data_IF_584949043828
#
_entry.id   IF_584949043828
#
_cell.length_a   1.000
_cell.length_b   1.000
_cell.length_c   1.000
_cell.angle_alpha   90.00
_cell.angle_beta   90.00
_cell.angle_gamma   90.00
#
_symmetry.space_group_name_H-M   'P 1'
#
loop_
_entity.id
_entity.type
_entity.pdbx_description
1 polymer ?
#
# COMPACT_ATOMS: atom_id res chain seq x y z
N UNK A 1 -7.15 -25.24 -29.52
CA UNK A 1 -6.88 -23.31 -29.05
C UNK A 1 -5.72 -23.33 -28.72
N UNK A 2 -4.80 -22.28 -29.24
CA UNK A 2 -3.34 -21.93 -29.41
C UNK A 2 -3.57 -20.77 -28.04
N UNK A 3 -4.16 -20.67 -27.44
CA UNK A 3 -4.97 -18.99 -27.20
C UNK A 3 -4.24 -18.70 -25.76
N UNK A 4 -4.17 -19.73 -25.33
CA UNK A 4 -3.57 -19.54 -23.29
C UNK A 4 -2.15 -20.13 -23.47
N UNK A 5 -1.39 -19.28 -23.85
CA UNK A 5 -0.10 -19.88 -23.69
C UNK A 5 0.25 -18.65 -22.27
N UNK A 6 -0.05 -18.99 -21.36
CA UNK A 6 -0.28 -18.48 -19.75
C UNK A 6 1.09 -18.31 -19.35
N UNK A 7 2.65 -17.82 -20.32
CA UNK A 7 3.61 -17.43 -19.44
C UNK A 7 3.32 -16.85 -18.39
N UNK A 8 3.59 -17.35 -17.50
CA UNK A 8 4.09 -17.05 -15.75
C UNK A 8 4.93 -15.64 -15.74
N UNK A 9 6.03 -15.18 -17.08
CA UNK A 9 6.13 -13.99 -16.45
C UNK A 9 5.65 -13.01 -16.92
N UNK A 10 4.73 -13.25 -17.88
CA UNK A 10 3.82 -11.86 -18.68
C UNK A 10 2.63 -11.60 -17.75
N UNK A 11 2.39 -12.79 -16.80
CA UNK A 11 1.84 -12.30 -15.49
C UNK A 11 2.03 -11.41 -14.73
N UNK A 12 2.93 -12.29 -14.66
CA UNK A 12 4.27 -11.28 -12.76
C UNK A 12 4.43 -9.98 -13.56
N UNK A 13 4.60 -9.19 -14.92
CA UNK A 13 4.93 -8.21 -15.48
C UNK A 13 3.50 -7.77 -15.05
N UNK A 14 2.31 -8.06 -15.72
CA UNK A 14 0.90 -7.76 -15.53
C UNK A 14 0.81 -7.08 -14.19
N UNK A 15 0.72 -7.89 -12.91
CA UNK A 15 0.37 -7.65 -11.94
C UNK A 15 1.18 -6.72 -11.34
N UNK A 16 2.83 -6.95 -11.33
CA UNK A 16 3.59 -5.83 -11.38
C UNK A 16 3.08 -4.58 -11.53
N UNK A 17 3.14 -4.29 -12.62
CA UNK A 17 1.97 -2.97 -13.24
C UNK A 17 0.70 -2.37 -12.72
N UNK A 18 0.06 -3.03 -12.35
CA UNK A 18 -1.07 -3.17 -12.07
C UNK A 18 -1.11 -2.78 -10.32
N UNK A 19 -0.38 -3.54 -9.75
CA UNK A 19 0.40 -2.87 -8.22
C UNK A 19 0.89 -1.86 -8.40
N UNK A 20 1.65 -0.83 -9.21
CA UNK A 20 2.61 0.09 -9.29
C UNK A 20 1.08 1.04 -9.19
N UNK A 21 -0.16 0.48 -10.35
CA UNK A 21 -1.35 2.02 -10.65
C UNK A 21 -1.78 1.83 -8.61
N UNK A 22 -2.33 0.91 -8.64
CA UNK A 22 -2.99 0.49 -7.23
C UNK A 22 -2.77 1.29 -5.92
N UNK A 23 -1.10 1.00 -5.65
CA UNK A 23 -0.48 2.13 -4.94
C UNK A 23 -0.32 3.17 -5.34
N UNK A 24 -0.55 3.63 -6.48
CA UNK A 24 -0.83 5.39 -6.40
C UNK A 24 -2.35 5.96 -5.71
N UNK A 25 -3.45 5.21 -6.29
CA UNK A 25 -4.73 4.80 -5.91
C UNK A 25 -4.34 5.19 -4.54
N UNK A 26 -4.42 4.26 -3.80
CA UNK A 26 -4.35 4.06 -2.28
C UNK A 26 -3.64 5.43 -1.67
N UNK A 27 -2.30 5.64 -2.21
CA UNK A 27 -1.18 6.82 -1.74
C UNK A 27 -2.77 8.11 -1.86
N UNK A 28 -3.31 8.34 -3.17
CA UNK A 28 -4.67 9.19 -3.00
C UNK A 28 -5.32 9.29 -2.45
N UNK A 29 -6.41 8.02 -2.06
CA UNK A 29 -6.72 7.71 -1.45
C UNK A 29 -6.68 8.19 0.56
N UNK A 30 -5.30 7.81 0.92
CA UNK A 30 -5.04 8.25 2.22
C UNK A 30 -4.69 9.90 2.34
N UNK A 31 -3.93 10.19 1.28
CA UNK A 31 -4.18 11.94 1.24
C UNK A 31 -5.66 12.42 1.24
N UNK A 32 -7.10 11.92 0.61
CA UNK A 32 -8.26 12.40 0.78
C UNK A 32 -8.37 11.98 2.13
N UNK A 33 -8.04 10.91 2.80
CA UNK A 33 -8.63 10.52 4.18
C UNK A 33 -8.47 11.44 5.27
N UNK A 34 -7.32 11.49 5.02
CA UNK A 34 -6.29 12.62 6.00
C UNK A 34 -7.31 14.28 5.80
N UNK A 35 -7.84 14.73 4.53
CA UNK A 35 -7.91 15.94 4.60
C UNK A 35 -9.57 15.97 4.18
N UNK A 36 -10.47 14.80 4.09
CA UNK A 36 -12.26 15.04 4.22
C UNK A 36 -12.32 13.98 5.36
N UNK A 37 -11.73 13.47 5.86
CA UNK A 37 -12.29 12.75 6.53
C UNK A 37 -12.75 11.25 6.06
N UNK A 38 -12.90 10.12 7.21
CA UNK A 38 -12.73 8.28 6.92
C UNK A 38 -14.58 8.44 6.28
N UNK A 39 -15.39 9.37 6.41
CA UNK A 39 -16.89 9.08 6.08
C UNK A 39 -16.86 8.86 4.38
N UNK A 40 -16.28 9.27 3.54
CA UNK A 40 -15.57 9.91 1.96
C UNK A 40 -15.88 8.36 1.77
N UNK A 41 -16.84 8.43 0.42
CA UNK A 41 -17.21 6.53 0.27
C UNK A 41 -15.48 6.04 -0.19
N UNK A 42 -15.26 4.81 -0.64
CA UNK A 42 -14.31 4.57 -1.00
C UNK A 42 -13.02 4.80 -0.11
N UNK A 43 -12.74 6.20 -0.36
CA UNK A 43 -11.27 6.91 0.62
C UNK A 43 -11.60 6.49 2.07
N UNK A 44 -12.69 6.31 2.86
CA UNK A 44 -12.90 5.54 3.82
C UNK A 44 -12.58 4.57 4.60
N UNK A 45 -12.79 3.43 3.47
CA UNK A 45 -12.62 2.07 4.11
C UNK A 45 -11.39 1.74 3.73
N UNK A 46 -10.67 2.46 2.68
CA UNK A 46 -9.19 2.24 2.62
C UNK A 46 -8.70 2.70 3.65
N UNK A 47 -8.46 4.15 4.12
CA UNK A 47 -8.34 4.78 5.57
C UNK A 47 -8.27 3.87 6.28
N UNK A 48 -9.45 3.25 6.93
CA UNK A 48 -9.80 2.46 8.23
C UNK A 48 -9.27 1.26 8.15
N UNK A 49 -9.14 0.44 6.77
CA UNK A 49 -8.18 -1.12 6.77
C UNK A 49 -7.03 -0.08 7.07
N UNK A 50 -6.43 0.51 6.80
CA UNK A 50 -4.62 0.70 6.95
C UNK A 50 -4.78 1.29 9.07
N UNK A 51 -5.34 1.72 9.11
CA UNK A 51 -5.16 2.04 10.64
C UNK A 51 -5.51 0.96 11.61
N UNK A 52 -6.60 0.17 11.06
CA UNK A 52 -6.73 -1.18 11.40
C UNK A 52 -5.48 -2.04 11.88
N UNK A 53 -4.90 -2.36 10.38
CA UNK A 53 -3.27 -3.07 10.66
C UNK A 53 -2.55 -2.35 11.50
N UNK A 54 -2.70 -0.70 11.17
CA UNK A 54 -1.52 -0.35 12.09
C UNK A 54 -1.45 -0.65 13.60
N UNK A 55 -3.11 -0.21 13.82
CA UNK A 55 -3.14 -0.74 15.59
C UNK A 55 -3.02 -2.23 15.88
N UNK A 56 -3.07 -3.29 15.16
CA UNK A 56 -2.85 -4.69 15.55
C UNK A 56 -1.05 -4.70 15.43
N UNK A 57 -0.64 -3.59 15.15
CA UNK A 57 0.80 -3.72 15.25
C UNK A 57 1.34 -2.81 16.83
N UNK A 58 0.19 -2.09 16.89
CA UNK A 58 0.58 -0.93 18.23
C UNK A 58 1.34 0.05 18.36
N UNK A 59 1.97 0.44 19.04
CA UNK A 59 2.58 1.84 19.26
C UNK A 59 3.72 1.84 19.28
N UNK A 60 4.70 0.37 19.84
CA UNK A 60 5.75 0.18 19.85
C UNK A 60 6.21 -0.46 18.84
N UNK A 61 5.65 -1.26 17.95
CA UNK A 61 5.81 -1.99 16.79
C UNK A 61 5.95 -1.04 15.38
N UNK A 62 5.19 0.35 15.84
CA UNK A 62 5.18 1.49 15.12
C UNK A 62 6.43 2.20 15.12
N UNK A 63 6.75 2.39 16.13
CA UNK A 63 8.32 3.28 16.63
C UNK A 63 9.13 1.81 16.20
N UNK A 64 9.20 0.86 15.97
CA UNK A 64 9.98 -0.27 15.65
C UNK A 64 10.56 -0.08 14.36
N UNK A 65 9.07 0.03 13.42
CA UNK A 65 9.07 0.11 12.06
C UNK A 65 9.67 1.21 10.91
N UNK A 66 9.00 2.36 11.90
CA UNK A 66 9.24 4.06 11.77
C UNK A 66 11.10 3.69 11.68
N UNK A 67 11.74 3.43 12.86
CA UNK A 67 13.49 3.40 13.14
C UNK A 67 14.03 2.46 12.20
N UNK A 68 13.34 1.16 11.87
CA UNK A 68 14.16 0.91 10.86
C UNK A 68 13.91 1.44 9.22
N UNK A 69 12.99 1.93 9.29
CA UNK A 69 13.22 2.62 8.01
C UNK A 69 13.63 3.62 7.99
N UNK A 70 13.89 4.48 9.11
CA UNK A 70 15.41 5.65 9.02
C UNK A 70 16.68 5.23 8.71
N UNK A 71 16.83 4.07 9.29
CA UNK A 71 18.27 3.39 9.39
C UNK A 71 18.46 3.00 8.32
N UNK A 72 17.51 2.27 7.23
CA UNK A 72 17.57 2.19 5.86
C UNK A 72 17.83 3.38 4.99
N UNK A 73 17.11 4.25 4.95
CA UNK A 73 17.23 5.57 4.69
C UNK A 73 18.63 6.02 4.77
N UNK A 74 19.07 6.14 5.78
CA UNK A 74 20.29 6.57 6.02
C UNK A 74 21.26 5.87 5.59
N UNK A 75 21.44 4.05 5.36
CA UNK A 75 22.27 3.39 4.89
C UNK A 75 22.15 3.46 3.40
N UNK A 76 20.91 3.71 2.78
CA UNK A 76 20.58 3.54 1.22
C UNK A 76 21.90 4.79 0.76
N UNK A 77 22.60 5.67 1.58
CA UNK A 77 22.99 6.78 0.79
C UNK A 77 24.39 6.25 0.21
#
# INVERSE_FOLDING_TARGET
>A
MKFLNFDFSKIKKFLERLTEVLLLVVAASLLFGVLFGPDTAFVGSVYQNLVSILAMVGQDGLIALVSVLVILAILKK
#
